data_IF_058644049204
#
_entry.id   IF_058644049204
#
_cell.length_a   1.000
_cell.length_b   1.000
_cell.length_c   1.000
_cell.angle_alpha   90.00
_cell.angle_beta   90.00
_cell.angle_gamma   90.00
#
_symmetry.space_group_name_H-M   'P 1'
#
loop_
_entity.id
_entity.type
_entity.pdbx_description
1 polymer ?
#
# COMPACT_ATOMS: atom_id res chain seq x y z
N UNK A 1 -13.36 -1.24 1.30
CA UNK A 1 -13.07 -1.25 -0.29
C UNK A 1 -11.92 -1.45 -0.64
N UNK A 2 -11.50 -1.83 -1.86
CA UNK A 2 -9.76 -1.94 -1.89
C UNK A 2 -9.50 -0.49 -2.52
N UNK A 3 -8.24 -0.53 -1.93
CA UNK A 3 -7.51 0.94 -2.52
C UNK A 3 -5.71 0.45 -2.67
N UNK A 4 -5.76 1.14 -3.93
CA UNK A 4 -4.15 0.98 -4.56
C UNK A 4 -3.13 2.44 -4.18
N UNK A 5 -2.60 2.62 -3.27
CA UNK A 5 -1.79 3.76 -3.18
C UNK A 5 -0.28 3.49 -3.39
N UNK A 6 -0.40 4.06 -4.65
CA UNK A 6 1.16 4.42 -5.28
C UNK A 6 1.86 5.03 -4.69
N UNK A 7 2.86 4.37 -4.11
CA UNK A 7 4.03 5.63 -3.41
C UNK A 7 4.45 4.88 -1.74
N UNK A 8 5.05 4.32 -1.18
CA UNK A 8 4.66 3.98 0.58
C UNK A 8 5.73 4.72 1.18
N UNK A 9 6.05 5.93 0.83
CA UNK A 9 6.63 7.10 1.92
C UNK A 9 5.51 7.84 2.60
N UNK A 10 6.12 8.86 3.25
CA UNK A 10 5.05 9.07 4.58
C UNK A 10 3.57 9.27 4.74
N UNK A 11 3.37 10.13 3.40
CA UNK A 11 2.05 10.21 3.00
C UNK A 11 1.32 8.94 3.03
N UNK A 12 1.80 8.09 1.72
CA UNK A 12 1.42 6.69 1.36
C UNK A 12 1.44 5.81 2.69
N UNK A 13 2.22 5.89 3.61
CA UNK A 13 2.10 4.77 4.75
C UNK A 13 1.19 5.44 5.56
N UNK A 14 1.15 6.86 6.14
CA UNK A 14 -0.48 7.39 6.72
C UNK A 14 -1.33 6.99 6.34
N UNK A 15 -1.58 6.75 5.51
CA UNK A 15 -3.16 7.02 4.63
C UNK A 15 -3.23 5.49 4.33
N UNK A 16 -2.08 4.27 4.09
CA UNK A 16 -2.48 3.31 4.16
C UNK A 16 -2.91 2.76 5.50
N UNK A 17 -2.53 3.05 6.59
CA UNK A 17 -2.51 2.38 8.28
C UNK A 17 -3.99 3.30 8.38
N UNK A 18 -4.71 4.68 8.21
CA UNK A 18 -5.64 5.18 8.44
C UNK A 18 -7.04 4.59 7.61
N UNK A 19 -6.55 4.17 6.26
CA UNK A 19 -7.66 3.13 5.24
C UNK A 19 -7.78 1.86 6.28
N UNK A 20 -6.72 1.24 6.31
CA UNK A 20 -6.54 -0.28 7.45
C UNK A 20 -7.62 -0.14 8.46
N UNK A 21 -7.00 1.27 8.98
CA UNK A 21 -7.99 1.58 10.63
C UNK A 21 -9.68 1.69 10.48
N UNK A 22 -10.17 2.09 8.93
CA UNK A 22 -11.48 2.52 8.59
C UNK A 22 -12.04 0.49 8.10
N UNK A 23 -11.06 -0.18 8.16
CA UNK A 23 -11.83 -1.39 7.88
C UNK A 23 -11.40 -1.73 5.92
N UNK A 24 -10.52 -0.85 5.31
CA UNK A 24 -10.15 -0.68 4.05
C UNK A 24 -8.98 -1.91 3.55
N UNK A 25 -9.25 -2.48 2.62
CA UNK A 25 -8.08 -3.06 2.26
C UNK A 25 -7.07 -2.34 1.48
N UNK A 26 -5.88 -2.52 1.74
CA UNK A 26 -4.41 -1.59 1.12
C UNK A 26 -4.01 -2.73 0.07
N UNK A 27 -3.70 -1.89 -1.10
CA UNK A 27 -2.82 -2.69 -1.79
C UNK A 27 -1.44 -1.35 -1.66
N UNK A 28 -0.21 -1.73 -1.49
CA UNK A 28 1.09 -0.49 -1.66
C UNK A 28 2.02 -0.71 -2.78
N UNK A 29 2.56 0.06 -3.37
CA UNK A 29 3.61 -0.01 -4.64
C UNK A 29 4.82 1.34 -4.15
N UNK A 30 6.03 1.08 -4.14
CA UNK A 30 6.61 2.14 -4.07
C UNK A 30 7.90 1.88 -5.47
N UNK A 31 8.93 2.64 -5.82
CA UNK A 31 10.08 2.63 -6.82
C UNK A 31 10.61 1.40 -6.42
N UNK A 32 10.98 1.03 -5.46
CA UNK A 32 11.69 0.35 -4.63
C UNK A 32 11.01 -0.79 -4.25
N UNK A 33 10.62 -2.43 -4.43
CA UNK A 33 10.10 -3.58 -3.70
C UNK A 33 9.81 -3.30 -2.25
N UNK A 34 11.59 -3.49 -2.08
CA UNK A 34 11.53 -3.83 -0.39
C UNK A 34 11.09 -2.06 0.51
N UNK A 35 10.91 -1.29 -0.23
CA UNK A 35 9.98 -0.23 0.72
C UNK A 35 8.66 -0.45 0.87
N UNK A 36 7.95 -0.68 -0.60
CA UNK A 36 6.54 -1.07 -0.48
C UNK A 36 6.69 -2.28 0.69
N UNK A 37 7.40 -3.19 0.80
CA UNK A 37 7.40 -4.56 1.87
C UNK A 37 7.21 -4.27 3.12
N UNK A 38 8.14 -3.08 3.44
CA UNK A 38 8.54 -2.67 4.57
C UNK A 38 7.08 -1.78 5.20
N UNK A 39 6.61 -1.41 4.77
CA UNK A 39 5.48 0.05 4.94
C UNK A 39 3.98 -0.85 4.69
N UNK A 40 4.06 -2.40 3.86
CA UNK A 40 3.09 -2.97 3.75
C UNK A 40 3.00 -3.95 5.56
N UNK A 41 3.90 -4.30 5.78
CA UNK A 41 4.19 -4.86 7.04
C UNK A 41 3.86 -4.32 8.35
N UNK A 42 3.98 -2.80 8.48
CA UNK A 42 3.89 -1.89 9.08
C UNK A 42 2.89 -1.58 8.84
N UNK A 43 2.07 -1.41 8.17
CA UNK A 43 0.47 -0.85 8.03
C UNK A 43 -0.60 -1.99 8.10
N UNK A 44 -0.47 -2.87 7.54
CA UNK A 44 -1.24 -4.33 7.43
C UNK A 44 -2.03 -4.42 6.32
N UNK A 45 -1.18 -3.50 5.25
CA UNK A 45 -1.77 -3.37 3.59
C UNK A 45 -0.77 -4.51 3.11
N UNK A 46 -0.98 -4.57 2.11
CA UNK A 46 -0.30 -5.57 1.06
C UNK A 46 0.96 -5.32 0.05
N UNK A 47 1.91 -5.48 -0.19
CA UNK A 47 2.82 -4.62 -1.47
C UNK A 47 2.44 -5.48 -2.18
N UNK A 48 2.59 -4.80 -3.81
CA UNK A 48 2.55 -4.87 -5.04
C UNK A 48 3.62 -4.85 -5.69
N UNK A 49 3.96 -5.63 -6.63
CA UNK A 49 5.42 -5.34 -7.67
C UNK A 49 5.85 -4.09 -8.99
N UNK A 50 4.41 -3.98 -8.66
CA UNK A 50 4.55 -2.52 -10.07
C UNK A 50 3.50 -2.18 -9.66
N UNK A 51 2.89 -0.59 -9.80
CA UNK A 51 1.88 -0.06 -10.29
C UNK A 51 0.61 -0.55 -11.08
N UNK A 52 0.86 -1.07 -12.00
CA UNK A 52 -0.17 -2.19 -12.63
C UNK A 52 -0.44 -2.72 -12.51
N UNK A 53 0.08 -3.65 -11.25
CA UNK A 53 0.17 -4.89 -9.86
C UNK A 53 -1.14 -4.23 -8.73
N UNK A 54 -0.54 -3.39 -8.67
CA UNK A 54 -1.70 -2.62 -7.34
C UNK A 54 -2.66 -2.13 -7.97
N UNK A 55 -3.13 -1.42 -9.13
CA UNK A 55 -4.60 -1.19 -9.51
C UNK A 55 -5.10 -2.39 -9.88
N UNK A 56 -4.43 -3.80 -10.45
CA UNK A 56 -4.93 -4.30 -11.09
C UNK A 56 -5.92 -5.26 -9.17
N UNK A 57 -5.04 -5.49 -8.87
CA UNK A 57 -5.82 -5.94 -7.49
C UNK A 57 -6.66 -5.14 -6.74
N UNK A 58 -6.09 -4.01 -6.56
CA UNK A 58 -7.28 -2.92 -5.78
C UNK A 58 -8.78 -3.10 -6.46
#
# INVERSE_FOLDING_TARGET
MRIAILGSGNVGSGLAAAAISAGHEVVLTARTAGHAEKAAADTGAVAAPTNAAAVAAA
#
